data_IF_934427755309
#
_entry.id   IF_934427755309
#
_cell.length_a   1.000
_cell.length_b   1.000
_cell.length_c   1.000
_cell.angle_alpha   90.00
_cell.angle_beta   90.00
_cell.angle_gamma   90.00
#
_symmetry.space_group_name_H-M   'P 1'
#
loop_
_entity.id
_entity.type
_entity.pdbx_description
1 polymer ?
#
# COMPACT_ATOMS: atom_id res chain seq x y z
N UNK A 1 3.43 -11.81 12.52
CA UNK A 1 4.20 -9.81 12.04
C UNK A 1 3.29 -9.18 11.74
N UNK A 2 3.18 -7.80 11.68
CA UNK A 2 2.29 -6.83 11.68
C UNK A 2 2.72 -5.83 10.25
N UNK A 3 2.01 -5.78 9.52
CA UNK A 3 2.80 -5.06 8.12
C UNK A 3 1.58 -3.16 8.22
N UNK A 4 2.56 -2.37 8.32
CA UNK A 4 1.44 -0.98 8.40
C UNK A 4 2.18 -0.31 6.80
N UNK A 5 0.45 0.03 6.02
CA UNK A 5 0.45 0.15 4.95
C UNK A 5 -0.23 1.77 4.77
N UNK A 6 0.72 2.65 4.44
CA UNK A 6 0.27 3.82 4.23
C UNK A 6 0.52 4.79 3.38
N UNK A 7 -0.80 5.04 2.93
CA UNK A 7 -0.58 6.04 1.11
C UNK A 7 -0.41 7.72 2.10
N UNK A 8 0.81 7.85 1.25
CA UNK A 8 1.46 9.33 1.89
C UNK A 8 1.04 10.45 0.92
N UNK A 9 0.48 11.78 1.62
CA UNK A 9 0.71 12.76 0.71
C UNK A 9 1.27 14.02 1.33
N UNK A 10 1.56 14.54 0.17
CA UNK A 10 3.07 15.96 0.84
C UNK A 10 2.59 16.54 1.06
N UNK A 11 3.24 17.40 2.25
CA UNK A 11 2.73 18.60 2.58
C UNK A 11 2.68 19.45 1.37
N UNK A 12 1.63 20.49 1.32
CA UNK A 12 0.92 21.52 0.21
C UNK A 12 2.16 22.46 0.03
N UNK A 13 2.84 22.80 0.83
CA UNK A 13 3.95 23.69 1.21
C UNK A 13 4.79 23.13 0.27
N UNK A 14 5.05 21.88 0.17
CA UNK A 14 6.24 21.05 -0.85
C UNK A 14 5.72 20.98 -2.65
N UNK A 15 6.81 20.99 -3.34
CA UNK A 15 6.80 20.25 -4.49
C UNK A 15 6.94 19.11 -4.24
N UNK A 16 6.31 18.44 -5.70
CA UNK A 16 6.86 16.70 -5.82
C UNK A 16 8.50 16.84 -5.50
N UNK A 17 8.95 17.44 -6.49
CA UNK A 17 10.79 17.28 -6.09
C UNK A 17 11.00 17.20 -5.14
N UNK A 18 10.63 18.76 -4.11
CA UNK A 18 10.92 18.87 -2.94
C UNK A 18 10.25 17.67 -1.91
N UNK A 19 9.36 16.87 -2.06
CA UNK A 19 8.93 15.45 -1.30
C UNK A 19 9.32 14.63 -1.39
N UNK A 20 9.79 14.36 -2.76
CA UNK A 20 10.51 12.47 -2.57
C UNK A 20 12.05 13.09 -2.12
N UNK A 21 12.76 14.00 -2.63
CA UNK A 21 14.10 14.34 -1.88
C UNK A 21 14.29 14.70 -0.62
N UNK A 22 12.85 14.95 -0.16
CA UNK A 22 13.25 15.13 1.59
C UNK A 22 12.97 13.94 2.35
N UNK A 23 11.53 13.04 1.61
CA UNK A 23 11.20 11.77 2.05
C UNK A 23 12.74 10.95 1.51
N UNK A 24 13.30 11.00 0.88
CA UNK A 24 14.46 9.25 0.40
C UNK A 24 15.61 9.80 1.19
N UNK A 25 15.77 10.82 1.97
CA UNK A 25 16.53 11.58 2.48
C UNK A 25 17.18 12.10 3.81
N UNK A 26 16.14 12.77 4.04
CA UNK A 26 16.49 13.34 5.66
C UNK A 26 15.41 12.50 6.41
N UNK A 27 14.28 12.35 5.94
CA UNK A 27 13.30 11.13 6.18
C UNK A 27 14.06 9.95 6.59
N UNK A 28 14.22 9.57 5.07
CA UNK A 28 14.47 7.89 5.45
C UNK A 28 15.88 7.98 6.53
N UNK A 29 17.16 8.83 6.46
CA UNK A 29 17.99 8.61 7.85
C UNK A 29 16.91 8.63 9.35
N UNK A 30 16.09 9.61 9.25
CA UNK A 30 15.52 9.57 10.41
C UNK A 30 15.25 8.49 11.36
N UNK A 31 14.54 7.68 10.00
CA UNK A 31 14.13 6.56 10.56
C UNK A 31 14.64 5.26 10.48
N UNK A 32 15.90 5.54 9.88
CA UNK A 32 16.37 4.88 10.14
C UNK A 32 17.73 4.43 11.25
N UNK A 33 18.21 6.03 11.22
CA UNK A 33 19.48 6.28 12.37
C UNK A 33 18.86 6.88 13.95
N UNK A 34 17.45 6.57 14.37
CA UNK A 34 16.95 6.80 15.13
C UNK A 34 16.92 5.51 16.43
N UNK A 35 17.61 4.98 17.41
CA UNK A 35 17.55 3.46 17.67
C UNK A 35 15.78 3.19 17.75
N UNK A 36 15.20 4.23 19.29
CA UNK A 36 14.00 4.06 19.67
C UNK A 36 12.98 3.50 18.39
N UNK A 37 13.50 3.99 17.11
CA UNK A 37 12.50 3.46 15.74
C UNK A 37 13.25 2.67 15.15
N UNK A 38 14.32 2.48 14.74
CA UNK A 38 14.95 1.23 13.75
C UNK A 38 14.80 0.28 14.18
N UNK A 39 15.16 -0.05 15.35
CA UNK A 39 15.31 -1.02 16.27
C UNK A 39 13.70 -1.79 16.21
N UNK A 40 12.91 -1.35 15.99
CA UNK A 40 11.67 -1.96 16.09
C UNK A 40 11.08 -2.14 15.13
N UNK A 41 11.66 -1.78 14.03
CA UNK A 41 11.13 -1.97 12.22
C UNK A 41 11.84 -3.37 11.84
N UNK A 42 11.33 -4.10 11.01
CA UNK A 42 11.83 -5.64 10.50
C UNK A 42 12.07 -4.89 9.63
N UNK A 43 11.33 -4.41 8.46
CA UNK A 43 11.67 -4.06 7.11
C UNK A 43 10.63 -2.39 6.95
N UNK A 44 11.37 -1.49 6.13
CA UNK A 44 10.97 -0.23 5.65
C UNK A 44 11.27 -0.05 4.08
N UNK A 45 10.04 -0.13 3.31
CA UNK A 45 10.20 0.41 2.09
C UNK A 45 9.43 1.69 1.52
N UNK A 46 10.02 2.85 0.66
CA UNK A 46 9.25 3.92 -0.13
C UNK A 46 8.97 3.52 -1.07
N UNK A 47 7.63 3.72 -1.57
CA UNK A 47 7.33 3.38 -3.04
C UNK A 47 6.71 4.66 -3.64
N UNK A 48 7.33 5.73 -4.46
CA UNK A 48 7.17 6.75 -5.05
C UNK A 48 6.68 6.20 -5.80
N UNK A 49 5.55 7.44 -5.84
CA UNK A 49 4.81 7.48 -7.25
C UNK A 49 5.15 7.74 -8.29
N UNK A 50 4.52 6.66 -9.70
CA UNK A 50 5.04 6.73 -11.10
C UNK A 50 5.04 8.25 -11.59
N UNK A 51 6.04 9.04 -12.14
CA UNK A 51 6.02 9.89 -13.11
C UNK A 51 4.82 10.16 -13.62
N UNK A 52 4.47 8.74 -14.60
CA UNK A 52 3.56 8.80 -15.62
C UNK A 52 1.94 8.84 -14.71
N UNK A 53 1.68 8.62 -13.23
CA UNK A 53 0.50 8.79 -12.57
C UNK A 53 0.54 9.77 -12.51
N UNK A 54 1.16 10.58 -12.08
CA UNK A 54 1.15 12.25 -11.80
C UNK A 54 -0.27 12.66 -12.89
N UNK A 55 0.13 12.41 -14.31
CA UNK A 55 -0.41 13.16 -15.61
C UNK A 55 -2.04 12.31 -14.81
N UNK A 56 -2.46 11.42 -14.02
CA UNK A 56 -4.21 11.40 -14.07
C UNK A 56 -4.71 12.16 -12.79
N UNK A 57 -3.97 13.35 -12.01
CA UNK A 57 -4.13 13.90 -10.89
C UNK A 57 -4.32 12.77 -9.98
N UNK A 58 -4.73 13.28 -8.35
CA UNK A 58 -4.85 12.76 -7.74
C UNK A 58 -3.66 13.17 -6.87
N UNK A 59 -4.42 12.80 -5.18
CA UNK A 59 -3.82 13.52 -3.92
C UNK A 59 -2.65 13.26 -3.36
N UNK A 60 -2.30 11.84 -3.95
CA UNK A 60 -1.13 11.00 -2.71
C UNK A 60 0.02 11.22 -3.91
N UNK A 61 1.49 11.00 -3.12
CA UNK A 61 2.46 11.11 -3.90
C UNK A 61 3.66 9.98 -3.64
N UNK A 62 3.04 8.90 -2.60
CA UNK A 62 3.89 7.43 -2.64
C UNK A 62 3.13 6.86 -1.35
N UNK A 63 3.39 5.57 -1.04
CA UNK A 63 3.18 4.30 0.04
C UNK A 63 4.18 3.93 0.59
N UNK A 64 4.27 4.30 2.16
CA UNK A 64 4.94 3.91 3.21
C UNK A 64 4.72 2.43 3.37
N UNK A 65 5.66 0.95 3.34
CA UNK A 65 5.12 -0.51 3.67
C UNK A 65 6.27 -0.54 4.57
N UNK A 66 6.10 -0.25 6.27
CA UNK A 66 6.67 -0.83 7.01
C UNK A 66 6.25 -2.46 8.16
N UNK A 67 7.11 -3.20 7.96
CA UNK A 67 7.23 -4.24 9.22
C UNK A 67 7.88 -4.89 10.25
N UNK A 68 6.80 -4.82 11.24
CA UNK A 68 7.02 -4.93 12.52
C UNK A 68 6.55 -6.66 13.29
N UNK A 69 7.31 -6.77 14.00
CA UNK A 69 7.09 -8.12 14.43
C UNK A 69 5.86 -8.48 15.36
N UNK A 70 5.38 -7.66 16.16
CA UNK A 70 4.19 -6.86 16.55
C UNK A 70 3.34 -5.85 16.73
N UNK A 71 2.24 -6.20 17.30
CA UNK A 71 1.02 -4.37 16.92
C UNK A 71 2.11 -3.89 18.57
N UNK A 72 2.51 -4.45 19.37
CA UNK A 72 2.83 -4.00 20.24
C UNK A 72 3.82 -2.98 19.47
N UNK A 73 5.33 -3.44 19.40
CA UNK A 73 6.33 -2.77 18.69
C UNK A 73 6.00 -1.33 18.02
N UNK A 74 4.73 -1.64 17.09
CA UNK A 74 4.48 -0.89 16.30
C UNK A 74 3.68 0.62 17.34
N UNK A 75 3.00 0.17 18.27
CA UNK A 75 2.45 1.20 19.27
C UNK A 75 4.27 1.50 19.83
N UNK A 76 4.78 1.10 20.38
CA UNK A 76 5.93 1.04 21.10
C UNK A 76 7.02 2.06 20.05
N UNK A 77 6.80 1.96 19.10
CA UNK A 77 7.92 2.69 17.93
C UNK A 77 6.82 4.34 17.63
N UNK A 78 5.95 4.23 18.04
CA UNK A 78 5.12 5.90 17.80
C UNK A 78 5.49 6.69 19.12
N UNK A 79 5.19 5.93 20.30
CA UNK A 79 5.41 6.73 21.64
C UNK A 79 6.35 6.73 21.83
N UNK A 80 7.40 5.87 21.31
CA UNK A 80 8.82 6.31 21.58
C UNK A 80 8.69 7.48 21.48
N UNK A 81 9.91 8.14 23.05
CA UNK A 81 10.53 9.71 23.11
C UNK A 81 10.99 9.95 21.76
N UNK A 82 12.07 9.63 21.57
CA UNK A 82 12.70 10.20 20.03
C UNK A 82 12.19 10.16 19.19
N UNK A 83 11.15 9.38 18.29
CA UNK A 83 10.02 9.18 17.60
C UNK A 83 9.38 10.64 17.41
N UNK A 84 8.92 10.86 18.96
CA UNK A 84 8.34 12.10 19.09
C UNK A 84 8.99 13.33 19.02
N UNK A 85 10.37 13.24 19.81
CA UNK A 85 11.25 14.31 19.11
C UNK A 85 11.93 14.63 18.29
N UNK A 86 12.13 13.72 17.36
CA UNK A 86 13.15 13.84 15.90
C UNK A 86 12.16 13.04 14.69
N UNK A 87 11.35 12.29 14.75
CA UNK A 87 10.74 11.78 13.46
C UNK A 87 9.17 12.71 13.29
N UNK A 88 8.20 12.62 14.28
CA UNK A 88 7.61 13.12 14.21
C UNK A 88 7.40 14.80 13.65
N UNK A 89 7.88 15.90 14.42
CA UNK A 89 8.53 17.08 13.71
C UNK A 89 9.01 17.05 12.23
N UNK A 90 9.44 15.73 11.67
CA UNK A 90 9.86 15.91 10.63
C UNK A 90 8.68 15.65 9.69
N UNK A 91 7.74 14.62 9.95
CA UNK A 91 6.44 14.21 9.07
C UNK A 91 5.69 15.55 9.13
N UNK A 92 5.42 16.68 10.25
CA UNK A 92 4.67 17.61 9.71
C UNK A 92 5.21 18.05 9.31
N UNK A 93 6.44 18.23 8.68
CA UNK A 93 6.98 19.21 7.83
C UNK A 93 7.18 18.58 6.04
N UNK A 94 7.06 17.31 6.01
CA UNK A 94 6.89 16.57 4.83
C UNK A 94 5.71 16.02 4.49
N UNK A 95 4.50 15.82 5.62
CA UNK A 95 3.57 15.31 5.14
C UNK A 95 1.91 16.44 5.51
N UNK A 96 1.16 15.74 4.62
CA UNK A 96 -0.44 16.57 5.07
C UNK A 96 -0.78 15.18 5.82
N UNK A 97 -0.59 15.25 7.02
CA UNK A 97 -1.14 14.56 8.45
C UNK A 97 -2.53 14.24 8.00
N UNK A 98 -3.00 15.07 7.79
CA UNK A 98 -4.87 14.79 8.04
C UNK A 98 -5.35 14.01 6.36
N UNK A 99 -4.52 13.94 5.57
CA UNK A 99 -4.87 13.69 4.03
C UNK A 99 -3.91 11.93 4.32
N UNK A 100 -3.59 11.60 5.45
CA UNK A 100 -2.70 10.27 4.87
C UNK A 100 -3.96 8.89 5.27
N UNK A 101 -3.96 7.95 4.75
CA UNK A 101 -4.57 6.99 4.49
C UNK A 101 -3.64 5.35 5.06
N UNK A 102 -4.05 4.97 6.13
CA UNK A 102 -3.43 3.95 6.44
C UNK A 102 -3.80 2.33 6.96
N UNK A 103 -3.23 1.38 6.91
CA UNK A 103 -3.64 0.14 7.72
C UNK A 103 -3.14 -0.56 8.13
N UNK A 104 -3.13 -1.13 9.48
CA UNK A 104 -2.41 -2.01 10.10
C UNK A 104 -3.08 -3.50 9.31
N UNK A 105 -2.10 -4.37 8.80
CA UNK A 105 -2.49 -6.06 8.40
C UNK A 105 -1.79 -7.05 9.13
N UNK A 106 -2.14 -7.85 8.52
CA UNK A 106 -1.39 -9.36 9.28
C UNK A 106 -0.64 -9.51 7.88
N UNK A 107 -0.02 -10.86 8.38
CA UNK A 107 1.03 -10.70 7.01
C UNK A 107 0.86 -11.48 5.58
N UNK A 108 1.11 -10.73 4.45
CA UNK A 108 0.76 -10.76 3.13
C UNK A 108 0.13 -11.99 2.73
N UNK A 109 -0.93 -12.33 2.52
CA UNK A 109 -1.44 -13.83 1.56
C UNK A 109 -0.87 -13.52 -0.03
N UNK A 110 0.42 -14.12 -0.30
CA UNK A 110 1.28 -14.22 -1.93
C UNK A 110 0.06 -15.10 -2.58
N UNK A 111 -0.71 -14.50 -3.45
CA UNK A 111 -1.43 -14.86 -4.74
C UNK A 111 -0.51 -15.43 -5.68
N UNK A 112 -0.11 -14.36 -6.32
CA UNK A 112 0.99 -14.78 -7.27
C UNK A 112 2.19 -14.19 -6.88
N UNK A 113 3.25 -15.05 -6.53
CA UNK A 113 4.43 -15.09 -5.88
C UNK A 113 5.22 -14.28 -6.67
N UNK A 114 5.67 -14.42 -7.97
CA UNK A 114 6.79 -13.20 -9.01
C UNK A 114 7.93 -14.28 -9.35
N UNK A 115 8.56 -13.78 -9.96
CA UNK A 115 9.78 -14.68 -10.04
C UNK A 115 10.94 -14.30 -9.04
N UNK A 116 11.64 -15.25 -8.35
CA UNK A 116 12.66 -14.91 -7.09
C UNK A 116 13.85 -13.70 -7.63
N UNK A 117 13.95 -13.75 -8.83
CA UNK A 117 14.87 -12.34 -9.10
C UNK A 117 14.33 -11.88 -10.06
N UNK A 118 14.68 -10.23 -10.21
CA UNK A 118 13.77 -9.50 -11.13
C UNK A 118 15.20 -8.59 -11.77
N UNK A 119 15.19 -8.63 -13.11
CA UNK A 119 16.12 -8.01 -13.86
C UNK A 119 15.95 -6.36 -14.56
N UNK A 120 14.67 -6.44 -14.60
CA UNK A 120 13.79 -5.56 -15.19
C UNK A 120 12.93 -4.68 -14.06
N UNK A 121 12.92 -3.61 -14.49
CA UNK A 121 11.77 -2.71 -13.42
C UNK A 121 10.50 -3.10 -13.71
N UNK A 122 9.24 -2.97 -12.27
CA UNK A 122 8.28 -3.00 -12.19
C UNK A 122 7.69 -2.08 -11.78
N UNK A 123 6.27 -1.55 -12.04
CA UNK A 123 5.59 -0.77 -11.45
C UNK A 123 4.69 -1.95 -10.71
N UNK A 124 4.14 -1.16 -9.27
CA UNK A 124 3.61 -1.43 -8.26
C UNK A 124 2.25 -1.07 -8.20
N UNK A 125 1.30 -1.42 -8.39
CA UNK A 125 0.14 -0.94 -7.56
C UNK A 125 -0.05 -1.41 -6.18
N UNK A 126 -0.66 -0.10 -5.35
CA UNK A 126 -1.08 -0.14 -4.10
C UNK A 126 -2.99 0.05 -3.98
N UNK A 127 -3.20 -0.61 -3.86
CA UNK A 127 -5.07 -0.14 -3.40
C UNK A 127 -5.59 -0.97 -2.64
N UNK A 128 -6.23 0.66 -1.93
CA UNK A 128 -6.60 0.48 -0.49
C UNK A 128 -8.39 -0.17 -0.86
N UNK A 129 -8.43 -1.01 -0.21
CA UNK A 129 -9.81 -1.40 -0.23
C UNK A 129 -10.68 -1.60 1.15
N UNK A 130 -12.08 -1.23 0.48
CA UNK A 130 -13.09 -0.89 1.88
C UNK A 130 -14.27 -2.15 1.16
N UNK A 131 -15.03 -2.78 2.08
CA UNK A 131 -15.74 -3.66 1.87
C UNK A 131 -17.06 -3.24 2.16
N UNK A 132 -18.10 -3.63 0.27
CA UNK A 132 -19.57 -3.36 0.27
C UNK A 132 -20.36 -2.36 1.72
N UNK A 133 -21.00 -1.57 1.74
CA UNK A 133 -21.67 -1.47 2.48
C UNK A 133 -22.62 -2.10 3.27
N UNK A 134 -22.99 -2.33 4.17
CA UNK A 134 -23.57 -3.86 4.87
C UNK A 134 -23.04 -5.36 4.50
N UNK A 135 -21.60 -5.43 4.20
CA UNK A 135 -21.08 -6.52 4.03
C UNK A 135 -20.04 -6.88 5.38
N UNK A 136 -20.75 -8.09 6.02
CA UNK A 136 -19.58 -8.53 7.57
C UNK A 136 -18.42 -8.69 6.80
N UNK A 137 -17.28 -8.26 7.77
CA UNK A 137 -16.03 -8.37 7.84
C UNK A 137 -15.43 -10.01 7.23
N UNK A 138 -16.15 -10.52 7.44
CA UNK A 138 -15.98 -12.33 7.23
C UNK A 138 -16.30 -12.75 6.04
N UNK A 139 -17.04 -11.85 5.69
CA UNK A 139 -17.73 -12.44 4.22
C UNK A 139 -16.88 -11.64 3.18
N UNK A 140 -16.43 -10.28 3.72
CA UNK A 140 -15.41 -9.96 2.80
C UNK A 140 -14.19 -10.43 2.07
N UNK A 141 -13.22 -10.74 3.32
CA UNK A 141 -12.51 -11.21 3.46
C UNK A 141 -12.12 -12.69 2.79
N UNK A 142 -13.38 -13.76 2.85
CA UNK A 142 -13.89 -15.01 2.32
C UNK A 142 -13.70 -14.68 0.64
N UNK A 143 -14.45 -13.74 0.19
CA UNK A 143 -14.82 -13.37 -1.34
C UNK A 143 -14.08 -12.57 -1.84
N UNK A 144 -13.06 -11.84 -1.05
CA UNK A 144 -11.42 -11.79 -1.39
C UNK A 144 -10.68 -13.49 -1.90
N UNK A 145 -10.36 -14.06 -0.83
CA UNK A 145 -9.85 -15.13 -1.13
C UNK A 145 -10.28 -16.16 -1.83
N UNK A 146 -11.42 -16.72 -1.58
CA UNK A 146 -12.14 -17.57 -2.65
C UNK A 146 -13.12 -17.54 -3.97
N UNK A 147 -13.35 -16.28 -4.26
CA UNK A 147 -14.27 -15.63 -5.64
C UNK A 147 -13.07 -14.49 -6.17
N UNK A 148 -12.56 -13.36 -5.91
CA UNK A 148 -11.98 -12.15 -6.42
C UNK A 148 -10.61 -13.23 -7.37
N UNK A 149 -9.66 -12.87 -6.17
CA UNK A 149 -8.61 -13.80 -6.81
C UNK A 149 -8.63 -14.66 -7.52
N UNK A 150 -8.74 -15.62 -7.24
CA UNK A 150 -9.20 -16.57 -8.40
C UNK A 150 -9.54 -16.51 -9.82
N UNK A 151 -10.58 -15.25 -9.76
CA UNK A 151 -10.84 -14.90 -10.85
C UNK A 151 -10.12 -14.19 -11.54
N UNK A 152 -9.15 -13.47 -10.74
CA UNK A 152 -8.25 -12.58 -11.73
C UNK A 152 -7.10 -13.95 -12.25
N UNK A 153 -6.41 -14.80 -11.22
CA UNK A 153 -5.92 -15.58 -11.64
C UNK A 153 -5.94 -16.63 -12.57
N UNK A 154 -7.45 -17.34 -12.66
CA UNK A 154 -7.59 -18.23 -13.67
C UNK A 154 -8.24 -17.10 -15.23
N UNK A 155 -8.37 -16.21 -14.66
CA UNK A 155 -8.50 -15.68 -16.21
C UNK A 155 -7.34 -14.79 -17.17
N UNK A 156 -7.08 -15.84 -18.29
CA UNK A 156 -5.48 -15.58 -19.13
C UNK A 156 -5.44 -14.71 -18.82
N UNK A 157 -6.20 -13.85 -19.76
CA UNK A 157 -6.04 -12.91 -20.55
C UNK A 157 -5.78 -11.14 -19.21
N UNK A 158 -6.12 -11.31 -18.03
CA UNK A 158 -6.05 -10.78 -17.00
C UNK A 158 -4.58 -11.25 -16.47
N UNK A 159 -4.30 -12.68 -15.88
CA UNK A 159 -3.53 -13.32 -15.23
C UNK A 159 -2.27 -12.72 -16.15
N UNK A 160 -2.01 -12.83 -17.22
CA UNK A 160 -0.88 -12.51 -18.19
C UNK A 160 -0.50 -11.07 -17.17
N UNK A 161 -0.62 -10.02 -16.91
CA UNK A 161 -0.29 -9.32 -16.65
C UNK A 161 0.33 -8.82 -15.40
N UNK A 162 0.12 -9.54 -14.59
CA UNK A 162 0.37 -9.90 -13.32
C UNK A 162 2.06 -10.15 -13.34
N UNK A 163 3.02 -9.40 -12.78
CA UNK A 163 4.01 -10.06 -12.11
C UNK A 163 4.18 -10.93 -11.20
N UNK A 164 3.57 -9.96 -9.62
CA UNK A 164 3.01 -10.48 -8.52
C UNK A 164 1.95 -9.77 -7.96
N UNK A 165 1.45 -10.72 -6.73
CA UNK A 165 -0.21 -9.98 -6.95
C UNK A 165 0.06 -10.32 -4.96
N UNK A 166 -0.49 -9.43 -4.08
CA UNK A 166 -0.46 -10.11 -2.56
C UNK A 166 -1.71 -9.39 -2.53
N UNK A 167 -2.45 -9.91 -1.11
CA UNK A 167 -3.61 -9.48 -0.47
C UNK A 167 -3.29 -8.90 0.96
N UNK A 168 -3.97 -7.95 1.25
CA UNK A 168 -2.79 -7.88 2.61
C UNK A 168 -4.38 -7.23 3.28
N UNK A 169 -4.78 -8.53 4.16
CA UNK A 169 -6.05 -8.29 4.96
C UNK A 169 -5.65 -7.30 6.31
N UNK A 170 -6.52 -6.03 6.60
CA UNK A 170 -6.79 -5.47 7.98
C UNK A 170 -6.68 -6.60 8.83
N UNK A 171 -5.57 -6.55 9.57
CA UNK A 171 -5.67 -7.15 11.24
C UNK A 171 -6.39 -7.03 12.31
N UNK A 172 -6.78 -8.56 12.68
CA UNK A 172 -8.43 -8.43 13.61
C UNK A 172 -8.07 -7.67 14.57
N UNK A 173 -7.24 -7.22 15.20
CA UNK A 173 -6.97 -6.35 16.14
C UNK A 173 -6.96 -5.16 16.04
N UNK A 174 -6.71 -4.80 14.78
CA UNK A 174 -7.01 -3.23 14.20
C UNK A 174 -8.04 -2.42 14.23
N UNK A 175 -9.35 -3.58 13.84
CA UNK A 175 -10.80 -2.86 13.93
C UNK A 175 -11.46 -2.50 15.09
N UNK A 176 -11.00 -3.00 16.31
CA UNK A 176 -11.23 -2.60 17.64
C UNK A 176 -10.22 -1.19 17.94
N UNK A 177 -9.56 -0.54 17.33
CA UNK A 177 -8.55 0.94 17.40
C UNK A 177 -9.28 1.78 17.37
N UNK A 178 -9.75 1.78 16.12
CA UNK A 178 -10.29 2.66 15.09
C UNK A 178 -9.07 3.79 14.57
N UNK A 179 -9.27 4.38 13.37
CA UNK A 179 -8.06 4.65 12.68
C UNK A 179 -7.96 4.27 11.12
N UNK A 180 -8.26 3.65 10.62
CA UNK A 180 -8.58 3.22 9.27
C UNK A 180 -10.22 3.00 8.83
N UNK A 181 -10.57 3.00 7.92
CA UNK A 181 -11.77 3.08 7.29
C UNK A 181 -11.77 1.70 6.44
N UNK A 182 -10.79 1.06 6.12
CA UNK A 182 -10.42 0.36 5.14
C UNK A 182 -10.16 -1.17 5.67
N UNK A 183 -10.51 -1.98 4.39
CA UNK A 183 -10.57 -3.79 5.23
C UNK A 183 -9.48 -4.46 4.71
N UNK A 184 -8.50 -3.72 3.41
CA UNK A 184 -7.46 -4.15 2.86
C UNK A 184 -6.65 -3.77 2.50
N UNK A 185 -5.83 -3.87 1.47
CA UNK A 185 -4.77 -3.44 0.73
C UNK A 185 -4.34 -4.63 -0.69
N UNK A 186 -4.67 -4.48 -1.69
CA UNK A 186 -4.21 -5.38 -2.80
C UNK A 186 -3.22 -4.56 -3.10
N UNK A 187 -1.81 -5.56 -3.04
CA UNK A 187 -0.27 -4.57 -3.63
C UNK A 187 -0.03 -5.99 -4.75
N UNK A 188 0.07 -5.07 -6.02
CA UNK A 188 0.16 -5.98 -7.43
C UNK A 188 1.48 -4.95 -8.35
N UNK A 189 2.10 -5.78 -8.79
CA UNK A 189 3.15 -5.82 -9.37
C UNK A 189 3.01 -5.83 -10.69
N UNK A 190 3.06 -5.12 -11.61
CA UNK A 190 3.08 -5.10 -13.67
C UNK A 190 4.44 -4.75 -14.47
N UNK A 191 4.74 -5.24 -15.38
CA UNK A 191 5.17 -4.84 -16.23
C UNK A 191 5.88 -3.49 -16.57
N UNK A 192 4.97 -2.76 -16.50
CA UNK A 192 4.70 -1.34 -16.67
C UNK A 192 3.32 -0.47 -16.01
N UNK A 193 3.35 0.91 -16.05
CA UNK A 193 2.17 1.82 -16.36
C UNK A 193 1.25 1.47 -17.27
N UNK A 194 1.62 1.39 -18.51
CA UNK A 194 0.79 0.72 -19.52
C UNK A 194 0.14 -0.25 -19.33
N UNK A 195 1.21 -1.71 -18.71
CA UNK A 195 0.50 -3.09 -18.68
C UNK A 195 -0.53 -3.03 -17.60
N UNK A 196 -0.79 -2.07 -16.57
CA UNK A 196 -1.70 -2.11 -15.74
C UNK A 196 -2.96 -1.48 -16.49
N UNK A 197 -2.93 -0.49 -17.41
CA UNK A 197 -3.76 0.21 -18.22
C UNK A 197 -4.04 -1.05 -19.41
N UNK A 198 -3.62 -1.26 -19.85
CA UNK A 198 -4.09 -2.31 -20.66
C UNK A 198 -4.76 -3.67 -20.16
N UNK A 199 -4.34 -4.09 -19.10
CA UNK A 199 -5.25 -4.97 -18.68
C UNK A 199 -6.15 -4.45 -17.93
N UNK A 200 -7.16 -3.47 -17.47
CA UNK A 200 -8.12 -3.23 -16.85
C UNK A 200 -8.79 -2.57 -18.19
N UNK A 201 -8.40 -2.25 -19.34
CA UNK A 201 -8.86 -2.59 -20.80
C UNK A 201 -9.24 -3.63 -21.20
N UNK A 202 -8.49 -4.61 -20.80
CA UNK A 202 -9.30 -5.75 -21.70
C UNK A 202 -10.91 -6.55 -21.89
N UNK A 203 -11.42 -6.82 -22.11
CA UNK A 203 -13.20 -7.16 -22.05
C UNK A 203 -13.44 -7.64 -20.80
N UNK A 204 -12.69 -9.11 -20.64
CA UNK A 204 -12.43 -9.88 -19.51
C UNK A 204 -12.43 -8.66 -18.17
N UNK A 205 -11.93 -8.08 -18.02
CA UNK A 205 -11.96 -7.16 -16.70
C UNK A 205 -13.59 -6.71 -16.73
N UNK A 206 -13.94 -5.84 -18.29
CA UNK A 206 -15.34 -5.43 -17.72
C UNK A 206 -16.49 -6.32 -17.61
N UNK A 207 -16.37 -7.47 -18.08
CA UNK A 207 -16.87 -8.76 -18.37
C UNK A 207 -17.11 -9.69 -16.86
N UNK A 208 -15.95 -9.59 -16.11
CA UNK A 208 -15.42 -10.71 -15.36
C UNK A 208 -15.36 -10.07 -13.88
N UNK A 209 -13.97 -9.14 -13.71
CA UNK A 209 -13.53 -8.72 -13.11
C UNK A 209 -14.04 -7.26 -12.33
N UNK A 210 -14.50 -6.42 -13.25
CA UNK A 210 -15.40 -5.14 -12.43
C UNK A 210 -16.41 -6.00 -11.54
N UNK A 211 -17.69 -6.70 -12.64
CA UNK A 211 -18.49 -7.33 -11.89
C UNK A 211 -18.56 -7.78 -10.44
N UNK A 212 -17.49 -8.64 -10.06
CA UNK A 212 -17.37 -8.63 -9.14
C UNK A 212 -16.76 -7.71 -8.22
N UNK A 213 -16.49 -7.41 -8.59
CA UNK A 213 -15.51 -5.90 -7.62
C UNK A 213 -17.20 -5.28 -6.94
N UNK A 214 -18.16 -4.92 -7.39
CA UNK A 214 -19.14 -4.00 -7.16
C UNK A 214 -19.92 -5.15 -6.14
N UNK A 215 -19.67 -6.53 -6.34
CA UNK A 215 -20.38 -7.46 -5.24
C UNK A 215 -19.70 -7.37 -3.89
N UNK A 216 -18.26 -7.18 -3.28
CA UNK A 216 -18.03 -6.76 -2.32
C UNK A 216 -16.92 -5.49 -1.63
N UNK A 217 -16.96 -4.67 -3.05
CA UNK A 217 -16.17 -3.54 -2.74
C UNK A 217 -17.13 -2.38 -2.57
N UNK A 218 -16.59 -1.40 -1.77
CA UNK A 218 -17.32 0.42 -2.45
C UNK A 218 -16.25 0.36 -3.04
N UNK A 219 -16.63 0.65 -4.42
CA UNK A 219 -15.36 1.31 -5.36
C UNK A 219 -15.21 2.37 -5.64
N UNK A 220 -16.59 3.37 -4.97
CA UNK A 220 -16.42 5.04 -4.82
C UNK A 220 -15.17 5.60 -3.60
N UNK A 221 -14.91 4.11 -2.69
CA UNK A 221 -13.78 4.53 -1.92
C UNK A 221 -12.41 4.32 -1.75
N UNK A 222 -12.58 3.89 -3.20
CA UNK A 222 -10.91 3.35 -3.67
C UNK A 222 -10.00 3.89 -3.42
N UNK A 223 -8.85 3.88 -2.39
CA UNK A 223 -7.31 4.91 -2.96
C UNK A 223 -6.43 3.90 -3.69
N UNK A 224 -5.54 4.19 -4.85
CA UNK A 224 -5.06 3.43 -5.23
C UNK A 224 -4.40 4.72 -6.14
N UNK A 225 -2.86 4.00 -6.22
CA UNK A 225 -1.44 4.97 -6.90
C UNK A 225 -0.45 3.85 -7.53
N UNK A 226 -0.13 4.12 -8.45
CA UNK A 226 1.35 3.32 -9.40
C UNK A 226 2.33 3.97 -9.00
N UNK A 227 3.14 3.34 -8.09
CA UNK A 227 4.56 3.23 -8.14
C UNK A 227 5.45 2.90 -8.99
N UNK A 228 6.37 3.56 -9.37
CA UNK A 228 7.86 2.78 -10.05
C UNK A 228 8.88 2.92 -9.65
N UNK A 229 9.17 3.34 -8.38
CA UNK A 229 10.54 3.18 -7.83
C UNK A 229 10.05 3.04 -6.02
N UNK A 230 10.89 1.89 -5.81
CA UNK A 230 10.71 1.45 -4.28
C UNK A 230 12.41 1.29 -3.82
N UNK A 231 12.17 2.21 -2.65
CA UNK A 231 13.77 2.33 -2.06
C UNK A 231 13.22 1.31 -0.24
N UNK A 232 14.44 0.02 -0.50
CA UNK A 232 14.26 -0.13 0.78
C UNK A 232 15.52 0.72 1.94
N UNK A 233 14.17 1.24 2.98
CA UNK A 233 15.76 1.84 4.26
C UNK A 233 15.66 0.80 5.06
N UNK A 234 15.04 0.03 5.51
CA UNK A 234 15.48 -0.79 6.63
C UNK A 234 14.80 -2.45 5.75
N UNK A 235 16.29 -3.46 6.20
CA UNK A 235 15.95 -4.12 5.82
C UNK A 235 16.90 -5.36 5.50
#
# INVERSE_FOLDING_TARGET
MIKLICVVKRNPSLSIEEFHDHWRGRHARLISETPGVADRIVRYEQNHRAAADYKRGGDFDGVAIQWFDSMDDFVAMVADPEYQAQVAPDERELLDLDGLVWILTDEEEVVIPGPAQRDEPVVKLVCMVKRRPGMEIDDFHRHWRTVHSPLNCDTPSIARYFVRYERNHRARADYGRGGSDFDGAAVEWYPSVQAFYDMIGEPAYGELIAPDEDRFLDRDSLVWLLTEREETIIG
#
